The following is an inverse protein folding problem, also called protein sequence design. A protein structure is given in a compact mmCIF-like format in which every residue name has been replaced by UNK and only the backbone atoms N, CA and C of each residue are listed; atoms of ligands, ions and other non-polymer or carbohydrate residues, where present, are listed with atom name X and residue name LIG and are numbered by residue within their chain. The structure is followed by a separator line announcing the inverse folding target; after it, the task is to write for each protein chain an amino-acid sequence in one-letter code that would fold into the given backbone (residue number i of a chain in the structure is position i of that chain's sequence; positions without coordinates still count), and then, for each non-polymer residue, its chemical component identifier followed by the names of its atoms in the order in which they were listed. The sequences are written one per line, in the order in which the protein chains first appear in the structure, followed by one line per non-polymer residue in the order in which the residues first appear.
data_IF_825552822873
#
_entry.id   IF_825552822873
#
_cell.length_a   1.000
_cell.length_b   1.000
_cell.length_c   1.000
_cell.angle_alpha   90.00
_cell.angle_beta   90.00
_cell.angle_gamma   90.00
#
_symmetry.space_group_name_H-M   'P 1'
#
loop_
_entity.id
_entity.type
_entity.pdbx_description
1 polymer ?
#
# COMPACT_ATOMS: atom_id res chain seq x y z
N UNK A 1 -25.25 14.22 -13.22
CA UNK A 1 -24.71 14.18 -12.43
C UNK A 1 -24.96 13.00 -11.61
N UNK A 2 -23.65 11.90 -12.19
CA UNK A 2 -24.09 10.41 -11.08
C UNK A 2 -24.03 10.71 -9.89
N UNK A 3 -25.63 10.78 -8.80
CA UNK A 3 -25.24 10.22 -7.52
C UNK A 3 -23.84 9.46 -6.88
N UNK A 4 -23.03 10.19 -6.31
CA UNK A 4 -22.31 8.75 -5.51
C UNK A 4 -22.56 8.27 -4.42
N UNK A 5 -22.79 6.81 -4.31
CA UNK A 5 -23.44 6.43 -2.96
C UNK A 5 -21.93 6.44 -1.81
N UNK A 6 -21.40 6.87 -2.14
CA UNK A 6 -20.23 7.10 -0.77
C UNK A 6 -18.90 7.00 -1.32
N UNK A 7 -17.93 7.62 -0.88
CA UNK A 7 -16.49 7.78 -0.74
C UNK A 7 -16.32 6.11 0.05
N UNK A 8 -15.41 5.14 -0.58
CA UNK A 8 -14.66 4.06 -0.10
C UNK A 8 -13.73 4.60 0.94
N UNK A 9 -12.48 5.05 -0.05
CA UNK A 9 -11.08 5.70 0.71
C UNK A 9 -10.82 6.48 -0.33
N UNK A 10 -9.36 7.44 0.24
CA UNK A 10 -8.65 7.78 -0.59
C UNK A 10 -6.95 7.82 0.19
N UNK A 11 -6.21 7.82 -0.77
CA UNK A 11 -5.02 7.42 -0.75
C UNK A 11 -4.22 8.37 -1.37
N UNK A 12 -2.68 8.87 -0.67
CA UNK A 12 -1.86 9.66 -1.41
C UNK A 12 -0.67 8.02 -2.18
N UNK A 13 -0.79 8.15 -3.32
CA UNK A 13 -0.37 7.24 -4.18
C UNK A 13 1.81 6.88 -3.46
N UNK A 14 1.86 6.12 -3.05
CA UNK A 14 3.57 5.55 -2.53
C UNK A 14 4.26 4.88 -4.12
N UNK A 15 5.24 4.52 -3.65
CA UNK A 15 6.17 4.23 -4.92
C UNK A 15 5.62 3.10 -5.23
N UNK A 16 5.55 2.11 -4.39
CA UNK A 16 4.54 0.69 -4.33
C UNK A 16 3.61 0.91 -5.05
N UNK A 17 2.34 1.93 -5.03
CA UNK A 17 1.08 1.81 -5.59
C UNK A 17 1.61 2.42 -7.41
N UNK A 18 2.77 3.27 -7.35
CA UNK A 18 2.77 3.39 -8.75
C UNK A 18 3.31 2.10 -9.56
N UNK A 19 4.29 1.96 -9.19
CA UNK A 19 5.63 0.91 -9.73
C UNK A 19 4.41 -0.65 -10.03
N UNK A 20 4.22 -0.79 -9.28
CA UNK A 20 3.70 -2.22 -8.87
C UNK A 20 1.98 -2.99 -8.45
N UNK A 21 1.55 -2.17 -7.40
CA UNK A 21 0.35 -2.81 -7.18
C UNK A 21 -0.25 -1.62 -5.99
N UNK A 22 -1.72 -1.12 -6.54
CA UNK A 22 -2.51 -0.70 -5.05
C UNK A 22 -2.79 -1.28 -4.35
N UNK A 23 -2.26 -1.17 -3.24
CA UNK A 23 -2.88 -1.58 -1.76
C UNK A 23 -3.93 -0.94 -1.26
N UNK A 24 -4.73 -1.61 -1.22
CA UNK A 24 -5.43 -1.23 -0.19
C UNK A 24 -5.79 -0.85 1.25
N UNK A 25 -5.59 0.62 1.48
CA UNK A 25 -5.53 0.42 3.13
C UNK A 25 -6.06 -0.69 4.07
N UNK A 26 -5.89 -0.30 5.15
CA UNK A 26 -6.37 -1.54 6.19
C UNK A 26 -7.64 -1.61 6.65
N UNK A 27 -8.39 -0.24 6.51
CA UNK A 27 -9.45 0.05 7.34
C UNK A 27 -10.52 -0.28 6.16
N UNK A 28 -10.20 -0.37 4.94
CA UNK A 28 -11.59 -0.64 4.04
C UNK A 28 -11.32 -1.81 3.96
N UNK A 29 -10.45 -2.66 4.18
CA UNK A 29 -10.06 -3.93 3.65
C UNK A 29 -11.58 -4.65 3.09
N UNK A 30 -12.29 -4.75 4.21
CA UNK A 30 -13.65 -5.52 3.87
C UNK A 30 -14.80 -4.91 3.09
N UNK A 31 -14.29 -4.15 2.48
CA UNK A 31 -15.07 -3.56 1.24
C UNK A 31 -14.80 -4.38 -0.37
N UNK A 32 -13.37 -5.35 0.08
CA UNK A 32 -12.94 -5.43 -1.21
C UNK A 32 -12.29 -7.20 -1.01
N UNK A 33 -12.69 -7.35 -0.04
CA UNK A 33 -12.78 -8.82 0.70
C UNK A 33 -13.93 -9.07 0.58
N UNK A 34 -13.97 -10.46 -0.36
CA UNK A 34 -15.08 -10.86 -0.66
C UNK A 34 -15.87 -11.43 0.87
N UNK A 35 -17.33 -11.57 1.39
CA UNK A 35 -17.57 -12.18 2.19
C UNK A 35 -18.00 -13.67 2.15
N UNK A 36 -17.76 -14.26 1.03
CA UNK A 36 -18.10 -15.19 0.60
C UNK A 36 -17.11 -15.74 -0.37
N UNK A 37 -15.99 -15.97 -0.95
CA UNK A 37 -15.31 -15.82 -2.41
C UNK A 37 -16.31 -15.28 -3.65
N UNK A 38 -15.52 -15.04 -4.52
CA UNK A 38 -14.06 -15.54 -5.16
C UNK A 38 -13.20 -14.41 -5.65
N UNK A 39 -11.51 -14.85 -5.02
CA UNK A 39 -10.43 -13.80 -5.34
C UNK A 39 -9.96 -15.08 -6.89
N UNK A 40 -9.23 -13.95 -7.99
CA UNK A 40 -9.41 -12.36 -7.76
C UNK A 40 -10.59 -12.02 -8.60
N UNK A 41 -11.31 -11.12 -7.99
CA UNK A 41 -12.49 -10.34 -8.02
C UNK A 41 -11.70 -10.15 -9.40
N UNK A 42 -12.68 -9.55 -10.57
CA UNK A 42 -12.80 -8.26 -11.53
C UNK A 42 -13.51 -6.91 -11.22
N UNK A 43 -12.71 -5.82 -10.79
CA UNK A 43 -13.28 -4.51 -10.87
C UNK A 43 -12.99 -3.48 -11.83
N UNK A 44 -13.89 -2.87 -12.15
CA UNK A 44 -13.83 -1.88 -12.97
C UNK A 44 -13.81 -0.61 -12.55
N UNK A 45 -12.55 0.11 -12.57
CA UNK A 45 -12.45 1.74 -12.63
C UNK A 45 -12.94 1.80 -13.41
N UNK A 46 -13.78 3.43 -13.41
CA UNK A 46 -13.87 4.62 -14.10
C UNK A 46 -13.61 5.67 -13.78
N UNK A 47 -13.01 6.09 -15.15
CA UNK A 47 -11.99 7.86 -14.52
C UNK A 47 -12.21 8.07 -15.96
N UNK A 48 -12.18 9.24 -16.07
CA UNK A 48 -11.94 9.82 -17.19
C UNK A 48 -13.01 9.48 -18.64
N UNK A 49 -13.73 9.13 -18.06
CA UNK A 49 -15.16 8.32 -19.03
C UNK A 49 -14.60 7.34 -19.48
N UNK A 50 -13.60 6.39 -19.34
CA UNK A 50 -13.03 5.41 -19.41
C UNK A 50 -13.46 4.33 -18.19
N UNK A 51 -13.25 2.84 -18.71
CA UNK A 51 -13.13 1.74 -17.93
C UNK A 51 -11.82 1.26 -18.08
N UNK A 52 -11.33 1.09 -17.12
CA UNK A 52 -10.53 0.13 -16.78
C UNK A 52 -10.79 -1.55 -15.68
N UNK A 53 -10.29 -2.55 -16.21
CA UNK A 53 -10.53 -3.73 -15.47
C UNK A 53 -9.30 -3.94 -15.03
N UNK A 54 -9.54 -4.20 -13.77
CA UNK A 54 -8.26 -4.54 -12.48
C UNK A 54 -8.73 -5.75 -11.69
N UNK A 55 -7.82 -6.37 -11.55
CA UNK A 55 -7.59 -7.29 -10.56
C UNK A 55 -7.44 -6.79 -9.07
N UNK A 56 -8.55 -7.45 -8.45
CA UNK A 56 -8.50 -7.26 -6.66
C UNK A 56 -7.83 -8.60 -6.69
N UNK A 57 -6.94 -8.71 -5.52
CA UNK A 57 -6.06 -10.15 -5.07
C UNK A 57 -5.91 -9.85 -3.60
N UNK A 58 -5.88 -11.13 -2.94
CA UNK A 58 -5.60 -11.29 -1.54
C UNK A 58 -4.23 -11.83 -1.39
N UNK A 59 -3.34 -11.04 -0.67
CA UNK A 59 -1.90 -11.55 -0.35
C UNK A 59 -2.37 -12.88 0.37
N UNK A 60 -1.55 -13.94 0.32
CA UNK A 60 -2.09 -14.91 1.05
C UNK A 60 -0.79 -15.35 2.40
N UNK A 61 0.38 -14.92 2.29
CA UNK A 61 1.30 -14.57 3.00
C UNK A 61 0.91 -13.42 4.21
N UNK A 62 0.78 -13.84 5.45
CA UNK A 62 0.98 -12.81 6.37
C UNK A 62 -0.60 -12.25 6.56
N UNK A 63 -1.03 -11.58 7.02
CA UNK A 63 -1.99 -10.71 6.68
C UNK A 63 -2.88 -10.48 5.45
N UNK A 64 -4.07 -10.74 5.45
CA UNK A 64 -4.78 -10.67 4.24
C UNK A 64 -4.70 -9.12 4.02
N UNK A 65 -4.19 -9.01 3.08
CA UNK A 65 -3.96 -7.41 2.30
C UNK A 65 -4.97 -7.53 0.93
N UNK A 66 -6.04 -7.19 0.62
CA UNK A 66 -6.27 -6.73 -0.53
C UNK A 66 -5.16 -5.87 -1.35
N UNK A 67 -4.93 -6.21 -3.20
CA UNK A 67 -4.02 -5.33 -3.75
C UNK A 67 -4.39 -5.51 -5.20
N UNK A 68 -4.95 -4.45 -5.63
CA UNK A 68 -4.95 -4.43 -6.96
C UNK A 68 -3.90 -4.29 -7.91
N UNK A 69 -3.76 -5.43 -8.74
CA UNK A 69 -2.37 -5.64 -9.07
C UNK A 69 -2.65 -5.57 -10.90
N UNK A 70 -2.88 -6.74 -11.29
CA UNK A 70 -2.83 -6.78 -12.67
C UNK A 70 -4.45 -5.87 -13.75
N UNK A 71 -3.70 -5.47 -14.91
CA UNK A 71 -4.12 -3.99 -15.20
C UNK A 71 -4.16 -2.39 -14.18
N UNK A 72 -3.92 -2.72 -12.97
CA UNK A 72 -3.50 -1.50 -12.17
C UNK A 72 -2.39 -0.78 -12.67
N UNK A 73 -1.16 -1.26 -13.47
CA UNK A 73 -0.20 -0.44 -13.70
C UNK A 73 -0.28 -0.11 -14.95
N UNK A 74 -1.05 -0.73 -15.59
CA UNK A 74 -1.61 -0.18 -16.85
C UNK A 74 -2.41 1.08 -17.05
N UNK A 75 -3.41 0.90 -15.73
CA UNK A 75 -4.67 2.36 -15.12
C UNK A 75 -3.92 2.99 -15.08
N UNK A 76 -2.32 3.13 -14.35
CA UNK A 76 -1.34 4.10 -13.41
C UNK A 76 -0.59 5.04 -14.77
N UNK A 77 -0.03 4.10 -15.81
CA UNK A 77 0.57 4.53 -17.14
C UNK A 77 0.22 5.50 -17.90
N UNK A 78 -1.48 5.18 -18.23
CA UNK A 78 -2.10 5.25 -19.61
C UNK A 78 -2.46 6.80 -18.62
N UNK A 79 -2.79 6.86 -17.58
CA UNK A 79 -3.32 8.68 -16.97
C UNK A 79 -2.27 8.94 -16.04
N UNK A 80 -0.78 8.84 -16.55
CA UNK A 80 0.28 9.49 -15.90
C UNK A 80 0.01 9.96 -14.16
N UNK A 81 0.09 8.74 -13.69
CA UNK A 81 -0.22 8.82 -11.97
C UNK A 81 1.36 8.58 -11.46
N UNK A 82 1.25 9.47 -10.42
CA UNK A 82 2.68 9.77 -10.20
C UNK A 82 2.26 9.67 -8.41
N UNK A 83 3.96 9.51 -8.24
CA UNK A 83 3.79 9.31 -6.63
C UNK A 83 3.69 10.63 -6.13
N UNK A 84 2.82 11.04 -4.59
CA UNK A 84 2.17 11.83 -4.36
C UNK A 84 0.65 12.67 -4.31
N UNK A 85 0.21 12.05 -6.16
CA UNK A 85 -0.89 12.15 -6.49
C UNK A 85 -2.19 11.50 -4.98
N UNK A 86 -3.41 11.82 -5.29
CA UNK A 86 -4.02 11.48 -4.20
C UNK A 86 -5.36 11.10 -5.01
N UNK A 87 -5.59 9.72 -4.96
CA UNK A 87 -6.99 8.80 -5.37
C UNK A 87 -7.98 8.79 -4.61
N UNK A 88 -8.99 8.95 -5.06
CA UNK A 88 -10.25 8.93 -3.80
C UNK A 88 -11.29 7.39 -5.33
N UNK A 89 -11.44 6.91 -3.89
CA UNK A 89 -12.11 5.58 -4.70
C UNK A 89 -13.76 5.75 -4.02
N UNK A 90 -15.19 5.39 -5.07
CA UNK A 90 -16.43 5.93 -4.97
C UNK A 90 -16.63 4.53 -5.70
N UNK A 91 -18.06 4.23 -4.54
CA UNK A 91 -18.50 2.86 -4.78
C UNK A 91 -19.75 3.57 -5.70
N UNK A 92 -20.16 2.78 -6.45
CA UNK A 92 -21.33 2.75 -7.76
C UNK A 92 -22.58 2.09 -7.46
N UNK A 93 -23.84 2.75 -7.69
CA UNK A 93 -25.01 2.67 -6.82
C UNK A 93 -25.29 1.15 -7.81
N UNK A 94 -25.30 0.60 -7.93
CA UNK A 94 -25.69 -0.71 -9.05
C UNK A 94 -24.61 -1.67 -8.74
N UNK A 95 -23.85 -1.72 -8.20
CA UNK A 95 -23.41 -2.84 -7.17
C UNK A 95 -21.67 -3.17 -7.35
N UNK A 96 -21.49 -4.22 -6.72
CA UNK A 96 -20.20 -4.74 -5.77
C UNK A 96 -19.34 -4.50 -6.67
N UNK A 97 -19.11 -4.26 -8.21
CA UNK A 97 -17.16 -4.07 -9.10
C UNK A 97 -17.32 -3.33 -9.93
N UNK A 98 -18.18 -2.02 -9.50
CA UNK A 98 -17.68 -0.56 -10.65
C UNK A 98 -17.62 0.23 -9.69
N UNK A 99 -16.38 1.05 -9.26
CA UNK A 99 -15.80 2.16 -8.49
C UNK A 99 -15.52 3.48 -9.76
N UNK A 100 -15.63 4.48 -9.47
CA UNK A 100 -15.41 5.35 -9.72
C UNK A 100 -14.00 5.73 -9.19
N UNK A 101 -13.06 6.62 -9.97
CA UNK A 101 -12.17 7.27 -9.43
C UNK A 101 -11.97 8.93 -9.63
N UNK A 102 -11.43 9.29 -8.95
CA UNK A 102 -11.20 10.34 -8.90
C UNK A 102 -9.34 10.81 -8.27
N UNK A 103 -8.48 12.03 -9.13
CA UNK A 103 -7.22 11.74 -8.83
C UNK A 103 -7.61 13.62 -8.83
N UNK A 104 -6.51 13.71 -7.10
CA UNK A 104 -5.86 14.91 -7.23
C UNK A 104 -4.79 15.04 -7.11
N UNK A 105 -3.92 16.00 -7.96
CA UNK A 105 -2.85 16.41 -7.91
C UNK A 105 -1.84 17.30 -6.54
N UNK A 106 -1.06 16.73 -5.81
CA UNK A 106 -0.59 17.39 -4.13
C UNK A 106 -0.34 19.06 -4.94
N UNK A 107 -0.23 19.88 -4.05
CA UNK A 107 -0.16 21.03 -4.02
C UNK A 107 1.20 21.56 -4.77
N UNK A 108 1.45 22.20 -5.94
CA UNK A 108 2.79 22.54 -6.40
C UNK A 108 3.82 22.89 -5.33
N UNK A 109 4.80 21.98 -4.65
CA UNK A 109 5.36 21.92 -4.02
C UNK A 109 6.61 23.29 -4.74
N UNK A 110 6.74 24.61 -3.85
CA UNK A 110 7.49 25.30 -4.37
C UNK A 110 9.01 24.78 -4.78
N UNK A 111 9.39 24.11 -6.13
CA UNK A 111 10.66 23.83 -6.48
C UNK A 111 12.03 24.43 -6.20
N UNK A 112 12.67 24.22 -4.57
CA UNK A 112 13.75 24.92 -4.55
C UNK A 112 14.56 23.39 -4.98
N UNK A 113 15.32 23.37 -5.95
CA UNK A 113 15.77 23.11 -6.70
C UNK A 113 17.65 22.81 -5.54
N UNK A 114 17.74 21.42 -5.56
CA UNK A 114 19.37 21.13 -4.73
C UNK A 114 19.43 19.84 -5.17
N UNK A 115 20.56 19.83 -6.56
CA UNK A 115 21.49 19.47 -7.05
C UNK A 115 22.21 18.08 -6.91
N UNK A 116 22.67 17.10 -7.35
CA UNK A 116 22.79 16.25 -7.12
C UNK A 116 24.66 16.29 -6.75
N UNK A 117 25.00 15.46 -5.92
CA UNK A 117 27.12 14.93 -5.93
C UNK A 117 27.02 15.78 -4.47
N UNK A 118 27.28 14.85 -3.25
CA UNK A 118 28.81 14.95 -2.79
C UNK A 118 28.72 13.34 -2.15
N UNK A 119 29.62 13.37 -1.90
CA UNK A 119 30.06 11.58 -1.85
C UNK A 119 29.82 10.59 -0.75
N UNK A 120 29.62 9.83 -0.22
CA UNK A 120 29.92 8.85 1.11
C UNK A 120 31.28 9.13 1.92
N UNK A 121 30.51 10.00 2.95
CA UNK A 121 31.96 10.06 4.04
C UNK A 121 32.02 8.42 4.32
N UNK A 122 33.84 8.44 4.17
CA UNK A 122 34.10 6.66 4.29
C UNK A 122 34.71 7.08 5.69
N UNK A 123 34.41 6.61 6.54
CA UNK A 123 34.73 6.48 8.19
C UNK A 123 35.73 5.34 8.14
N UNK A 124 37.03 5.83 9.04
CA UNK A 124 37.93 5.27 9.23
C UNK A 124 38.30 4.23 10.50
N UNK A 125 38.42 2.88 10.38
CA UNK A 125 38.41 1.94 11.24
C UNK A 125 39.46 2.59 12.47
N UNK A 126 38.87 3.03 13.68
CA UNK A 126 39.31 3.07 15.28
C UNK A 126 38.94 2.03 16.12
N UNK A 127 40.12 1.26 16.37
CA UNK A 127 40.16 0.18 17.70
C UNK A 127 39.16 1.01 18.91
N UNK A 128 38.09 -0.26 19.53
CA UNK A 128 37.99 0.33 21.07
C UNK A 128 38.80 0.19 22.14
N UNK A 129 38.94 1.25 22.75
CA UNK A 129 39.25 1.50 24.14
C UNK A 129 38.62 1.44 25.16
N UNK A 130 38.59 0.95 26.49
CA UNK A 130 37.31 0.34 27.45
C UNK A 130 36.43 1.87 27.62
N UNK A 131 35.33 2.18 28.47
CA UNK A 131 34.56 1.72 29.87
C UNK A 131 33.56 1.66 29.37
N UNK A 132 32.26 0.43 29.98
CA UNK A 132 31.55 0.14 30.63
C UNK A 132 30.46 1.36 30.53
N UNK A 133 29.23 0.88 30.12
CA UNK A 133 27.53 0.91 30.52
C UNK A 133 27.21 -0.47 30.11
N UNK A 134 26.50 -1.51 30.96
CA UNK A 134 25.77 -2.20 30.31
C UNK A 134 24.29 -1.65 30.43
N UNK A 135 23.78 -2.09 29.43
CA UNK A 135 22.32 -2.26 29.73
C UNK A 135 21.90 -3.22 28.86
N UNK A 136 21.54 -4.60 29.93
CA UNK A 136 20.63 -5.57 29.51
C UNK A 136 19.67 -6.10 29.01
N UNK A 137 19.68 -6.76 28.08
CA UNK A 137 18.38 -7.14 27.15
C UNK A 137 18.39 -8.18 27.42
N UNK A 138 16.76 -8.24 28.42
CA UNK A 138 16.30 -9.33 28.93
C UNK A 138 15.50 -9.94 28.15
N UNK A 139 15.87 -11.34 27.43
CA UNK A 139 15.03 -11.91 26.39
C UNK A 139 14.27 -12.97 27.52
N UNK A 140 12.48 -13.27 27.29
CA UNK A 140 11.61 -13.88 27.88
C UNK A 140 11.90 -15.24 27.31
N UNK A 141 12.97 -16.00 27.20
CA UNK A 141 12.89 -17.60 26.95
C UNK A 141 12.27 -18.44 28.61
N UNK A 142 10.87 -18.99 27.88
CA UNK A 142 10.38 -19.73 29.04
C UNK A 142 10.36 -21.03 28.52
N UNK A 143 11.09 -22.13 29.09
CA UNK A 143 11.37 -23.13 28.83
C UNK A 143 11.18 -23.93 29.87
N UNK A 144 10.49 -24.54 29.83
CA UNK A 144 10.40 -25.85 31.23
C UNK A 144 9.82 -27.04 30.64
N UNK A 145 10.25 -28.40 30.09
CA UNK A 145 10.19 -29.64 30.40
C UNK A 145 9.38 -29.41 31.61
N UNK A 146 8.90 -30.79 31.77
CA UNK A 146 8.52 -32.06 32.27
C UNK A 146 8.45 -33.28 31.63
N UNK A 147 9.29 -34.52 32.20
CA UNK A 147 8.39 -35.83 31.50
C UNK A 147 7.72 -36.11 32.29
N UNK A 148 7.27 -37.48 31.96
CA UNK A 148 6.86 -38.95 32.12
C UNK A 148 5.93 -38.99 33.77
N UNK A 149 4.80 -39.19 33.47
CA UNK A 149 4.53 -40.87 34.28
C UNK A 149 3.37 -41.53 33.76
N UNK A 150 3.09 -42.36 32.82
CA UNK A 150 2.15 -43.83 33.24
C UNK A 150 0.96 -43.52 32.38
#
# INVERSE_FOLDING_TARGET
MAAHSGIIFFKELTDTDVKKRLVVPKEYQDFFLPSYGRLPAKIKLMYDGKIWEVKCTVRTKGYLKPVLSVGWKMFVVANELKVGDRITMYKDEDGFSHYMVEVEKPPAGNQHGTLPNSPAPSFIHHEPDETTVEYRREVPKNTTSLILHR
#
